data_IF_901617825191
#
_entry.id   IF_901617825191
#
_cell.length_a   1.000
_cell.length_b   1.000
_cell.length_c   1.000
_cell.angle_alpha   90.00
_cell.angle_beta   90.00
_cell.angle_gamma   90.00
#
_symmetry.space_group_name_H-M   'P 1'
#
loop_
_entity.id
_entity.type
_entity.pdbx_description
1 polymer ?
#
# COMPACT_ATOMS: atom_id res chain seq x y z
N UNK A 1 -60.20 -36.65 6.70
CA UNK A 1 -60.43 -35.44 6.62
C UNK A 1 -58.81 -34.87 6.19
N UNK A 2 -58.30 -34.58 5.29
CA UNK A 2 -57.09 -33.77 4.72
C UNK A 2 -57.03 -32.90 4.32
N UNK A 3 -57.16 -31.51 5.48
CA UNK A 3 -57.10 -30.12 5.50
C UNK A 3 -55.60 -29.94 5.46
N UNK A 4 -55.15 -29.97 3.83
CA UNK A 4 -54.27 -29.31 3.28
C UNK A 4 -54.28 -27.84 3.68
N UNK A 5 -53.19 -27.29 4.69
CA UNK A 5 -53.16 -26.29 4.95
C UNK A 5 -52.64 -25.22 4.11
N UNK A 6 -53.90 -24.31 3.83
CA UNK A 6 -52.80 -23.31 2.66
C UNK A 6 -52.06 -22.55 3.18
N UNK A 7 -50.60 -22.47 2.92
CA UNK A 7 -49.45 -22.32 3.39
C UNK A 7 -49.83 -20.72 3.35
N UNK A 8 -50.50 -20.36 2.09
CA UNK A 8 -50.99 -18.68 2.00
C UNK A 8 -51.29 -18.13 2.64
N UNK A 9 -52.41 -18.67 3.46
CA UNK A 9 -53.18 -17.99 4.38
C UNK A 9 -52.82 -17.90 6.13
N UNK A 10 -51.40 -18.38 6.13
CA UNK A 10 -50.74 -17.80 7.40
C UNK A 10 -49.86 -16.38 7.46
N UNK A 11 -50.35 -16.00 8.52
CA UNK A 11 -49.12 -14.81 8.98
C UNK A 11 -48.20 -14.77 8.40
N UNK A 12 -47.35 -13.81 8.03
CA UNK A 12 -46.27 -13.58 7.23
C UNK A 12 -44.97 -13.83 8.78
N UNK A 13 -45.47 -13.54 9.97
CA UNK A 13 -44.98 -13.84 11.14
C UNK A 13 -44.60 -15.48 11.42
N UNK A 14 -45.70 -15.91 11.03
CA UNK A 14 -45.95 -17.67 11.79
C UNK A 14 -45.06 -18.45 11.09
N UNK A 15 -45.39 -18.12 9.26
CA UNK A 15 -44.67 -18.60 8.01
C UNK A 15 -42.83 -18.13 8.15
N UNK A 16 -42.37 -17.05 8.37
CA UNK A 16 -41.37 -16.49 8.50
C UNK A 16 -40.59 -17.62 10.06
N UNK A 17 -41.35 -17.88 10.89
CA UNK A 17 -40.82 -19.18 11.87
C UNK A 17 -40.80 -20.65 11.52
N UNK A 18 -41.80 -20.79 10.83
CA UNK A 18 -42.19 -22.68 10.31
C UNK A 18 -41.18 -22.22 9.14
N UNK A 19 -40.68 -21.55 8.67
CA UNK A 19 -39.70 -21.40 6.99
C UNK A 19 -38.20 -21.38 8.15
N UNK A 20 -38.18 -20.82 9.16
CA UNK A 20 -36.81 -20.78 9.39
C UNK A 20 -36.43 -21.61 10.14
N UNK A 21 -37.09 -22.60 11.17
CA UNK A 21 -37.43 -23.89 11.78
C UNK A 21 -36.80 -25.16 11.00
N UNK A 22 -37.34 -25.00 10.03
CA UNK A 22 -37.34 -26.38 8.85
C UNK A 22 -35.71 -26.33 8.06
N UNK A 23 -36.13 -25.90 6.93
CA UNK A 23 -34.78 -25.29 6.51
C UNK A 23 -35.00 -24.30 4.97
N UNK A 24 -35.27 -23.06 5.03
CA UNK A 24 -35.26 -22.47 4.00
C UNK A 24 -34.89 -22.57 2.64
N UNK A 25 -33.78 -23.67 2.38
CA UNK A 25 -33.66 -24.05 0.72
C UNK A 25 -34.09 -24.72 0.47
N UNK A 26 -35.20 -25.88 1.37
CA UNK A 26 -35.77 -26.47 0.74
C UNK A 26 -37.33 -26.06 0.51
N UNK A 27 -37.68 -24.85 1.60
CA UNK A 27 -38.66 -23.97 0.99
C UNK A 27 -38.40 -23.38 -0.37
N UNK A 28 -37.25 -22.94 -0.57
CA UNK A 28 -36.86 -22.09 -1.63
C UNK A 28 -37.44 -23.23 -2.87
N UNK A 29 -36.71 -23.67 -2.83
CA UNK A 29 -36.76 -25.26 -4.18
C UNK A 29 -38.36 -25.33 -4.57
N UNK A 30 -39.39 -25.20 -3.27
CA UNK A 30 -41.15 -24.85 -3.79
C UNK A 30 -41.23 -23.66 -4.90
N UNK A 31 -41.83 -23.84 -5.93
CA UNK A 31 -41.86 -23.15 -6.81
C UNK A 31 -43.54 -22.35 -6.28
N UNK A 32 -43.22 -21.72 -5.17
CA UNK A 32 -44.39 -21.08 -4.84
C UNK A 32 -44.02 -19.53 -4.63
N UNK A 33 -44.23 -18.33 -5.38
CA UNK A 33 -44.06 -16.96 -5.65
C UNK A 33 -44.73 -16.49 -4.12
N UNK A 34 -45.55 -16.62 -3.25
CA UNK A 34 -45.53 -16.37 -1.87
C UNK A 34 -44.69 -16.47 -0.93
N UNK A 35 -43.82 -17.82 -0.84
CA UNK A 35 -42.58 -18.35 -0.13
C UNK A 35 -41.59 -17.56 -0.86
N UNK A 36 -41.29 -17.94 -1.93
CA UNK A 36 -40.24 -16.48 -2.23
C UNK A 36 -40.45 -15.32 -2.36
N UNK A 37 -41.34 -14.92 -1.96
CA UNK A 37 -41.42 -13.26 -1.65
C UNK A 37 -41.47 -12.93 0.04
N UNK A 38 -41.84 -13.75 0.58
CA UNK A 38 -41.60 -13.85 1.84
C UNK A 38 -40.40 -14.13 2.06
N UNK A 39 -39.45 -15.04 1.50
CA UNK A 39 -37.95 -15.16 1.85
C UNK A 39 -37.02 -14.06 1.62
N UNK A 40 -37.39 -13.55 0.45
CA UNK A 40 -36.64 -12.50 -0.46
C UNK A 40 -37.11 -11.39 0.64
N UNK A 41 -38.01 -10.84 1.59
CA UNK A 41 -38.20 -9.89 2.97
C UNK A 41 -36.99 -9.62 3.50
N UNK A 42 -36.59 -8.64 4.26
CA UNK A 42 -35.80 -7.88 5.19
C UNK A 42 -36.61 -8.53 6.46
N UNK A 43 -37.24 -9.05 6.89
CA UNK A 43 -37.77 -9.29 7.93
C UNK A 43 -37.56 -10.53 7.75
N UNK A 44 -37.50 -11.58 6.91
CA UNK A 44 -37.15 -12.82 7.11
C UNK A 44 -36.14 -13.04 7.06
N UNK A 45 -35.52 -12.65 6.51
CA UNK A 45 -33.82 -12.74 6.54
C UNK A 45 -33.22 -12.38 7.93
N UNK A 46 -33.36 -10.65 8.20
CA UNK A 46 -33.28 -11.09 9.91
C UNK A 46 -33.58 -11.59 10.65
N UNK A 47 -35.05 -12.34 10.78
CA UNK A 47 -35.01 -13.43 11.87
C UNK A 47 -34.32 -14.66 11.49
N UNK A 48 -33.98 -14.72 10.36
CA UNK A 48 -33.28 -16.47 9.63
C UNK A 48 -32.29 -16.22 10.43
N UNK A 49 -31.22 -14.80 9.89
CA UNK A 49 -29.75 -14.91 10.66
C UNK A 49 -29.99 -14.32 11.84
N UNK A 50 -30.89 -14.04 12.91
CA UNK A 50 -30.71 -14.07 14.21
C UNK A 50 -31.26 -15.13 15.03
N UNK A 51 -32.06 -15.92 14.08
CA UNK A 51 -32.18 -17.46 14.54
C UNK A 51 -31.00 -18.37 14.04
N UNK A 52 -29.72 -18.34 13.40
CA UNK A 52 -28.49 -18.98 12.54
C UNK A 52 -27.39 -18.40 13.98
N UNK A 53 -27.69 -17.33 14.18
CA UNK A 53 -26.53 -16.46 14.65
C UNK A 53 -26.62 -17.17 16.36
N UNK A 54 -27.87 -17.72 16.79
CA UNK A 54 -28.31 -18.41 18.04
C UNK A 54 -28.07 -19.71 18.26
N UNK A 55 -27.23 -20.36 16.91
CA UNK A 55 -26.94 -21.95 17.56
C UNK A 55 -25.91 -21.89 18.33
N UNK A 56 -25.67 -23.13 19.18
CA UNK A 56 -24.89 -23.23 19.60
C UNK A 56 -23.50 -23.67 19.85
N UNK A 57 -22.98 -24.00 17.53
CA UNK A 57 -22.20 -24.23 17.17
C UNK A 57 -21.30 -22.99 17.06
N UNK A 58 -21.94 -21.77 17.03
CA UNK A 58 -21.27 -20.37 16.70
C UNK A 58 -20.84 -19.69 17.81
N UNK A 59 -19.43 -19.36 17.83
CA UNK A 59 -18.57 -18.07 18.98
C UNK A 59 -19.63 -17.09 19.34
N UNK A 60 -20.41 -17.17 20.70
CA UNK A 60 -20.42 -15.52 20.72
C UNK A 60 -19.91 -14.54 20.82
N UNK A 61 -18.59 -15.04 21.09
CA UNK A 61 -17.57 -13.63 21.23
C UNK A 61 -16.67 -13.91 20.23
N UNK A 62 -16.69 -13.36 19.23
CA UNK A 62 -15.56 -13.38 18.03
C UNK A 62 -13.98 -13.42 18.70
N UNK A 63 -12.84 -14.15 18.65
CA UNK A 63 -11.70 -13.89 19.39
C UNK A 63 -10.26 -14.15 18.22
N UNK A 64 -10.81 -14.63 17.64
CA UNK A 64 -10.09 -14.83 16.30
C UNK A 64 -10.41 -14.65 14.46
N UNK A 65 -9.02 -14.90 13.78
CA UNK A 65 -10.32 -14.83 12.34
C UNK A 65 -11.09 -16.11 12.28
N UNK A 66 -10.68 -17.54 12.59
CA UNK A 66 -11.11 -18.41 12.57
C UNK A 66 -12.52 -18.82 12.47
N UNK A 67 -13.06 -17.72 14.09
CA UNK A 67 -14.59 -17.21 14.50
C UNK A 67 -15.46 -16.43 13.41
N UNK A 68 -14.61 -15.87 13.03
CA UNK A 68 -15.11 -15.00 11.46
C UNK A 68 -15.31 -15.32 10.54
N UNK A 69 -14.84 -16.40 9.87
CA UNK A 69 -15.19 -17.21 8.89
C UNK A 69 -16.16 -18.77 8.96
N UNK A 70 -16.24 -18.91 10.52
CA UNK A 70 -17.23 -19.71 10.94
C UNK A 70 -18.70 -18.99 10.60
N UNK A 71 -18.64 -17.73 11.44
CA UNK A 71 -20.28 -16.72 11.23
C UNK A 71 -20.45 -17.04 9.95
N UNK A 72 -19.17 -16.56 9.10
CA UNK A 72 -19.82 -16.17 7.23
C UNK A 72 -20.01 -17.71 6.75
N UNK A 73 -19.75 -18.98 7.12
CA UNK A 73 -20.29 -20.29 6.53
C UNK A 73 -21.22 -20.60 7.16
N UNK A 74 -21.20 -20.11 8.55
CA UNK A 74 -22.86 -20.54 9.22
C UNK A 74 -23.65 -19.63 9.13
N UNK A 75 -23.62 -18.48 8.72
CA UNK A 75 -24.70 -17.41 8.74
C UNK A 75 -25.31 -16.97 7.60
N UNK A 76 -23.79 -16.39 6.83
CA UNK A 76 -23.96 -15.22 6.24
C UNK A 76 -24.10 -16.30 4.64
N UNK A 77 -23.62 -17.45 4.52
CA UNK A 77 -23.65 -18.60 3.29
C UNK A 77 -24.66 -18.71 3.38
N UNK A 78 -25.61 -19.65 3.92
CA UNK A 78 -27.13 -20.08 3.81
C UNK A 78 -27.82 -19.47 3.70
N UNK A 79 -28.09 -18.11 3.44
CA UNK A 79 -28.51 -17.10 3.54
C UNK A 79 -28.07 -16.22 1.56
N UNK A 80 -27.16 -16.03 1.45
CA UNK A 80 -26.02 -16.07 -0.15
C UNK A 80 -26.58 -17.27 -0.43
N UNK A 81 -26.47 -18.61 -0.42
CA UNK A 81 -26.79 -19.76 -1.25
C UNK A 81 -28.26 -19.51 -2.09
N UNK A 82 -28.93 -19.19 -0.70
CA UNK A 82 -30.72 -18.99 -1.18
C UNK A 82 -30.60 -18.04 -2.13
N UNK A 83 -30.10 -17.07 -1.80
CA UNK A 83 -30.64 -15.30 -2.74
C UNK A 83 -29.66 -15.01 -4.03
N UNK A 84 -28.60 -15.96 -4.43
CA UNK A 84 -27.54 -16.52 -5.46
C UNK A 84 -26.25 -15.61 -5.02
N UNK A 85 -26.42 -14.74 -3.93
CA UNK A 85 -25.18 -13.18 -4.16
C UNK A 85 -25.30 -13.06 -2.44
N UNK A 86 -24.59 -12.13 -2.27
CA UNK A 86 -24.42 -11.30 -0.73
C UNK A 86 -25.18 -10.10 -0.78
N UNK A 87 -26.07 -10.02 -1.78
CA UNK A 87 -26.31 -8.53 -2.73
C UNK A 87 -27.41 -7.97 -1.59
N UNK A 88 -28.35 -9.04 -1.03
CA UNK A 88 -29.09 -8.91 0.21
C UNK A 88 -28.53 -8.38 1.43
N UNK A 89 -27.40 -8.24 1.78
CA UNK A 89 -27.32 -7.36 2.90
C UNK A 89 -26.71 -5.72 2.18
N UNK A 90 -27.77 -4.99 2.97
CA UNK A 90 -28.20 -3.62 2.36
C UNK A 90 -28.16 -3.25 3.88
N UNK A 91 -28.18 -1.18 3.48
CA UNK A 91 -28.37 -1.14 4.53
C UNK A 91 -29.85 -0.69 5.49
N UNK A 92 -31.00 -1.11 4.34
CA UNK A 92 -32.61 -1.43 5.61
C UNK A 92 -31.92 -2.82 6.43
N UNK A 93 -31.34 -3.42 5.50
CA UNK A 93 -31.38 -4.92 6.45
C UNK A 93 -30.38 -4.54 7.44
N UNK A 94 -29.58 -4.05 7.65
CA UNK A 94 -28.31 -3.76 8.94
C UNK A 94 -29.52 -3.25 9.69
N UNK A 95 -30.12 -2.10 9.20
CA UNK A 95 -31.24 -0.93 10.36
C UNK A 95 -32.06 -2.15 11.04
N UNK A 96 -32.50 -2.81 10.40
CA UNK A 96 -33.75 -3.91 10.40
C UNK A 96 -33.46 -4.88 11.66
N UNK A 97 -32.40 -5.06 11.02
CA UNK A 97 -31.41 -6.47 12.37
C UNK A 97 -30.96 -5.61 13.33
N UNK A 98 -29.92 -4.35 13.73
CA UNK A 98 -29.82 -3.62 14.67
C UNK A 98 -31.50 -3.13 15.48
N UNK A 99 -32.23 -3.03 14.62
CA UNK A 99 -33.89 -2.38 15.71
C UNK A 99 -34.05 -3.86 16.36
N UNK A 100 -34.29 -4.46 15.65
CA UNK A 100 -35.27 -6.06 16.15
C UNK A 100 -34.65 -7.16 16.58
N UNK A 101 -33.26 -7.31 16.57
CA UNK A 101 -32.06 -8.32 17.01
C UNK A 101 -30.72 -7.62 17.21
N UNK A 102 -30.85 -6.89 17.75
CA UNK A 102 -29.70 -6.39 18.32
C UNK A 102 -28.16 -7.45 18.63
N UNK A 103 -28.55 -8.12 19.49
CA UNK A 103 -27.53 -9.26 19.87
C UNK A 103 -27.34 -9.76 18.99
N UNK A 104 -27.74 -10.18 18.31
CA UNK A 104 -27.36 -11.04 16.73
C UNK A 104 -26.56 -10.43 15.89
N UNK A 105 -27.35 -9.36 15.93
CA UNK A 105 -25.79 -8.00 14.85
C UNK A 105 -24.68 -7.76 15.54
N UNK A 106 -24.54 -8.01 16.71
CA UNK A 106 -23.38 -7.47 17.56
C UNK A 106 -22.14 -8.53 17.23
N UNK A 107 -23.32 -10.52 16.92
CA UNK A 107 -22.20 -11.69 17.05
C UNK A 107 -21.64 -11.94 15.92
N UNK A 108 -22.82 -11.03 14.68
CA UNK A 108 -22.21 -11.20 13.50
C UNK A 108 -21.50 -10.34 12.60
N UNK A 109 -21.43 -9.24 13.53
CA UNK A 109 -20.93 -7.98 12.69
C UNK A 109 -19.36 -7.75 12.38
N UNK A 110 -18.28 -8.13 12.95
CA UNK A 110 -17.39 -8.78 12.43
C UNK A 110 -17.57 -9.60 10.73
N UNK A 111 -18.09 -10.61 10.96
CA UNK A 111 -18.10 -11.35 9.62
C UNK A 111 -19.17 -10.53 8.59
N UNK A 112 -20.08 -9.39 8.78
CA UNK A 112 -21.05 -8.50 7.81
C UNK A 112 -20.07 -7.85 7.45
N UNK A 113 -19.01 -7.07 7.93
CA UNK A 113 -18.13 -6.11 7.94
C UNK A 113 -16.73 -6.78 6.87
N UNK A 114 -16.71 -8.10 7.28
CA UNK A 114 -15.35 -8.96 6.23
C UNK A 114 -16.45 -9.05 4.96
N UNK A 115 -17.22 -9.07 4.90
CA UNK A 115 -18.08 -9.37 3.45
C UNK A 115 -18.29 -8.15 2.92
N UNK A 116 -18.36 -7.13 3.37
CA UNK A 116 -19.16 -6.11 3.22
C UNK A 116 -17.95 -4.94 2.74
N UNK A 117 -16.61 -4.54 3.36
CA UNK A 117 -15.63 -4.47 3.01
C UNK A 117 -14.83 -5.45 1.50
N UNK A 118 -14.87 -6.39 1.10
CA UNK A 118 -14.50 -7.27 0.41
C UNK A 118 -14.70 -6.75 -1.11
N UNK A 119 -16.98 -6.60 -0.77
CA UNK A 119 -17.41 -6.34 -2.01
C UNK A 119 -17.38 -4.50 -1.96
N UNK A 120 -16.45 -3.44 -1.31
CA UNK A 120 -16.38 -2.04 -1.22
C UNK A 120 -17.63 -1.55 -1.14
N UNK A 121 -18.32 -2.40 -0.40
CA UNK A 121 -19.97 -1.41 0.76
C UNK A 121 -19.63 -0.84 1.47
N UNK A 122 -18.81 0.09 1.48
CA UNK A 122 -18.58 0.86 2.84
C UNK A 122 -20.19 1.80 3.44
N UNK A 123 -20.74 2.19 2.66
CA UNK A 123 -21.70 2.82 3.71
C UNK A 123 -22.86 2.07 4.47
N UNK A 124 -22.85 0.37 4.07
CA UNK A 124 -23.56 -0.42 4.36
C UNK A 124 -22.46 -1.27 5.60
N UNK A 125 -21.33 -1.03 5.25
CA UNK A 125 -20.13 -1.56 6.56
C UNK A 125 -20.44 -0.16 7.54
N UNK A 126 -20.23 0.84 7.13
CA UNK A 126 -20.26 2.28 8.09
C UNK A 126 -22.01 2.38 9.22
N UNK A 127 -22.71 1.65 8.78
CA UNK A 127 -23.99 1.13 9.64
C UNK A 127 -24.02 0.31 9.72
N UNK A 128 -23.07 -0.78 9.81
CA UNK A 128 -22.93 -1.96 10.94
C UNK A 128 -21.60 -1.63 11.86
N UNK A 129 -20.80 -0.76 12.02
CA UNK A 129 -19.79 -0.29 12.89
C UNK A 129 -21.00 0.79 13.63
N UNK A 130 -21.92 1.58 13.11
CA UNK A 130 -22.89 2.49 13.87
C UNK A 130 -23.91 1.93 14.82
N UNK A 131 -24.14 0.72 14.32
CA UNK A 131 -25.17 -0.15 15.36
C UNK A 131 -25.05 -1.39 15.81
N UNK A 132 -23.34 -1.41 16.12
CA UNK A 132 -22.81 -2.38 16.80
C UNK A 132 -21.43 -1.49 17.63
N UNK A 133 -21.36 -2.89 18.56
CA UNK A 133 -19.92 -2.40 19.45
C UNK A 133 -18.76 -2.79 19.18
N UNK A 134 -18.38 -3.03 17.42
CA UNK A 134 -17.50 -3.41 17.40
C UNK A 134 -16.15 -3.23 17.55
N UNK A 135 -15.16 -4.29 17.88
CA UNK A 135 -13.93 -3.73 18.49
C UNK A 135 -13.35 -4.41 16.65
N UNK A 136 -12.42 -3.42 16.12
CA UNK A 136 -11.76 -3.96 14.73
C UNK A 136 -10.63 -4.14 15.17
N UNK A 137 -9.66 -4.74 16.49
CA UNK A 137 -8.66 -5.39 17.18
C UNK A 137 -8.45 -6.78 16.60
N UNK A 138 -9.55 -7.61 16.62
CA UNK A 138 -9.54 -8.67 16.62
C UNK A 138 -9.01 -9.13 14.61
N UNK A 139 -9.49 -8.10 14.01
CA UNK A 139 -9.01 -8.16 12.48
C UNK A 139 -7.40 -8.58 12.24
N UNK A 140 -7.04 -9.25 12.30
CA UNK A 140 -5.56 -9.70 11.81
C UNK A 140 -4.91 -8.65 10.66
N UNK A 141 -3.41 -8.64 10.50
CA UNK A 141 -2.92 -8.13 9.63
C UNK A 141 -2.92 -8.54 8.15
N UNK A 142 -3.51 -9.64 8.21
CA UNK A 142 -3.03 -10.11 6.40
C UNK A 142 -4.78 -10.00 5.95
N UNK A 143 -5.92 -10.10 7.18
CA UNK A 143 -7.13 -9.50 6.22
C UNK A 143 -7.10 -7.91 6.09
N UNK A 144 -6.20 -7.17 6.85
CA UNK A 144 -5.98 -5.59 6.43
C UNK A 144 -5.13 -5.47 5.45
N UNK A 145 -3.97 -6.42 5.21
CA UNK A 145 -3.21 -6.87 3.69
C UNK A 145 -4.14 -6.74 2.75
N UNK A 146 -4.80 -8.02 3.09
CA UNK A 146 -5.78 -8.42 1.41
C UNK A 146 -6.55 -7.84 1.43
N UNK A 147 -7.52 -6.57 2.11
CA UNK A 147 -8.49 -5.00 1.95
C UNK A 147 -7.28 -4.35 1.12
N UNK A 148 -6.23 -4.08 1.41
CA UNK A 148 -5.32 -2.91 1.22
C UNK A 148 -4.60 -3.62 -0.34
N UNK A 149 -4.53 -4.79 -0.33
CA UNK A 149 -3.79 -5.00 -1.76
C UNK A 149 -4.79 -5.22 -2.83
N UNK A 150 -6.26 -5.20 -2.46
CA UNK A 150 -7.62 -5.09 -3.25
C UNK A 150 -7.50 -3.94 -3.78
N UNK A 151 -7.41 -2.76 -2.54
CA UNK A 151 -8.44 -1.87 -3.27
C UNK A 151 -7.18 -0.67 -3.37
N UNK A 152 -6.24 -0.76 -2.44
CA UNK A 152 -4.75 0.37 -2.66
C UNK A 152 -5.28 1.82 -2.49
N UNK A 153 -6.14 1.99 -2.17
CA UNK A 153 -6.53 3.52 -1.76
C UNK A 153 -6.63 3.81 -0.32
N UNK A 154 -6.16 4.73 -0.19
CA UNK A 154 -5.88 5.73 1.37
C UNK A 154 -7.14 5.81 2.05
N UNK A 155 -8.16 5.80 1.35
CA UNK A 155 -9.88 5.98 2.03
C UNK A 155 -9.71 4.63 2.83
N UNK A 156 -9.35 3.49 2.41
CA UNK A 156 -9.66 2.10 2.88
C UNK A 156 -9.14 2.23 4.48
N UNK A 157 -7.69 2.60 4.38
CA UNK A 157 -7.00 2.91 5.78
C UNK A 157 -7.52 3.43 6.78
N UNK A 158 -7.94 5.08 6.03
CA UNK A 158 -8.41 6.02 6.75
C UNK A 158 -9.81 5.76 7.20
N UNK A 159 -11.09 4.88 6.63
CA UNK A 159 -11.48 4.48 7.34
C UNK A 159 -11.51 3.23 8.34
N UNK A 160 -10.48 2.12 8.56
CA UNK A 160 -10.01 1.37 9.39
C UNK A 160 -9.80 2.23 10.45
N UNK A 161 -8.89 3.20 10.50
CA UNK A 161 -8.34 4.48 11.52
C UNK A 161 -9.93 4.73 12.28
N UNK A 162 -10.52 5.54 11.60
CA UNK A 162 -11.69 5.89 11.92
C UNK A 162 -12.48 5.27 12.69
N UNK A 163 -12.72 3.95 12.45
CA UNK A 163 -13.86 3.10 13.28
C UNK A 163 -12.69 2.35 13.96
N UNK A 164 -11.92 2.84 14.73
CA UNK A 164 -10.82 2.60 15.79
C UNK A 164 -9.88 1.29 16.03
N UNK A 165 -9.33 0.51 14.20
CA UNK A 165 -7.99 -0.22 14.32
C UNK A 165 -7.04 0.90 14.58
N UNK A 166 -5.82 -0.05 14.99
CA UNK A 166 -4.35 0.77 15.40
C UNK A 166 -3.46 -0.04 14.78
N UNK A 167 -3.44 0.56 13.81
CA UNK A 167 -2.42 -0.20 12.75
C UNK A 167 -0.98 0.10 13.86
N UNK A 168 -0.85 0.23 14.77
CA UNK A 168 0.56 0.08 15.41
C UNK A 168 0.94 -1.25 16.21
N UNK A 169 -0.43 -1.58 16.48
CA UNK A 169 -0.30 -2.41 17.36
C UNK A 169 -0.62 -3.82 16.12
N UNK A 170 -1.26 -3.78 15.29
CA UNK A 170 -1.44 -5.10 14.48
C UNK A 170 -0.13 -4.74 13.00
N UNK A 171 0.62 -4.17 13.34
CA UNK A 171 1.71 -3.75 12.68
C UNK A 171 3.05 -4.77 13.46
N UNK A 172 3.17 -4.53 14.37
CA UNK A 172 4.52 -5.04 15.51
C UNK A 172 3.69 -6.43 16.10
N UNK A 173 2.22 -7.06 15.69
CA UNK A 173 2.32 -7.68 15.77
C UNK A 173 2.81 -8.89 14.25
N UNK A 174 3.27 -8.61 13.31
CA UNK A 174 4.07 -8.76 12.32
C UNK A 174 3.34 -9.23 11.09
N UNK A 175 2.38 -8.88 11.05
CA UNK A 175 1.45 -9.43 9.65
C UNK A 175 0.49 -8.61 9.12
N UNK A 176 0.76 -7.13 8.89
CA UNK A 176 0.00 -6.06 8.51
C UNK A 176 0.34 -5.87 7.03
N UNK A 177 1.43 -5.26 7.00
CA UNK A 177 2.49 -5.11 5.96
C UNK A 177 3.56 -5.58 5.57
N UNK A 178 3.92 -6.54 4.32
CA UNK A 178 5.10 -7.46 4.12
C UNK A 178 6.11 -5.61 3.33
N UNK A 179 7.56 -5.98 3.49
CA UNK A 179 7.95 -4.75 2.41
C UNK A 179 8.43 -4.78 1.45
N UNK A 180 7.67 -5.96 0.94
CA UNK A 180 7.35 -5.80 -1.06
C UNK A 180 5.73 -4.86 -1.31
N UNK A 181 5.22 -5.39 0.12
CA UNK A 181 4.25 -4.64 -0.34
C UNK A 181 3.75 -2.82 -0.35
N UNK A 182 5.12 -2.58 0.51
CA UNK A 182 5.61 -1.17 0.77
C UNK A 182 6.25 -0.92 -0.33
N UNK A 183 6.98 -1.58 -1.17
CA UNK A 183 8.05 -1.42 -2.23
C UNK A 183 6.75 -1.18 -3.58
N UNK A 184 5.61 -1.99 -3.49
CA UNK A 184 4.76 -1.94 -4.47
C UNK A 184 3.87 -0.38 -4.59
N UNK A 185 3.77 -0.22 -3.38
CA UNK A 185 3.47 1.31 -3.27
C UNK A 185 4.57 2.92 -3.45
N UNK A 186 6.06 2.03 -2.98
CA UNK A 186 7.26 3.28 -3.75
C UNK A 186 7.22 3.44 -5.20
N UNK A 187 7.34 2.12 -6.11
CA UNK A 187 6.95 2.03 -7.28
C UNK A 187 5.89 2.36 -7.84
N UNK A 188 4.63 2.25 -7.54
CA UNK A 188 3.54 3.11 -7.86
C UNK A 188 3.15 4.78 -7.73
N UNK A 189 4.10 5.07 -6.59
CA UNK A 189 4.51 6.60 -6.06
C UNK A 189 3.36 6.91 -5.34
N UNK A 190 2.71 5.93 -4.38
CA UNK A 190 1.58 6.24 -3.28
C UNK A 190 2.26 6.39 -2.28
N UNK A 191 2.95 7.50 -1.73
CA UNK A 191 3.47 8.61 -0.81
C UNK A 191 1.86 8.82 -0.04
N UNK A 192 1.06 9.06 -0.25
CA UNK A 192 0.25 9.34 0.59
C UNK A 192 -0.25 7.62 1.50
N UNK A 193 -0.13 6.59 1.37
CA UNK A 193 0.04 5.24 1.83
C UNK A 193 0.88 5.51 3.10
N UNK A 194 1.92 5.50 2.19
CA UNK A 194 3.22 5.75 3.34
C UNK A 194 3.17 6.61 4.78
N UNK A 195 2.86 8.09 3.86
CA UNK A 195 2.72 9.14 5.07
C UNK A 195 1.48 8.40 6.00
N UNK A 196 0.22 7.99 5.33
CA UNK A 196 -0.55 7.62 6.55
C UNK A 196 -0.20 6.57 7.66
N UNK A 197 0.46 5.94 6.88
CA UNK A 197 1.55 4.61 7.76
C UNK A 197 2.55 5.79 8.98
N UNK A 198 3.16 6.39 8.30
CA UNK A 198 3.92 6.86 9.37
C UNK A 198 3.32 7.73 10.53
N UNK A 199 1.94 8.85 9.89
CA UNK A 199 1.55 9.11 10.94
C UNK A 199 1.14 8.57 12.07
N UNK A 200 0.72 7.39 11.65
CA UNK A 200 0.22 6.72 12.60
C UNK A 200 1.64 5.72 13.50
N UNK A 201 2.34 6.42 13.50
CA UNK A 201 3.95 5.98 14.50
C UNK A 201 4.47 4.20 14.20
N UNK A 202 4.04 3.95 13.07
CA UNK A 202 4.64 2.71 12.37
C UNK A 202 6.40 3.20 11.50
N UNK A 203 7.11 1.95 12.13
CA UNK A 203 8.58 2.46 11.53
C UNK A 203 8.15 1.79 10.26
N UNK A 204 8.97 2.39 8.99
CA UNK A 204 9.25 1.70 7.45
C UNK A 204 10.78 1.86 7.57
N UNK A 205 10.94 0.47 6.78
CA UNK A 205 11.91 -0.07 6.29
C UNK A 205 12.77 1.04 5.66
N UNK A 206 13.08 2.48 6.03
CA UNK A 206 13.28 3.29 4.98
C UNK A 206 14.81 2.88 4.26
N UNK A 207 15.82 2.15 4.50
CA UNK A 207 16.66 1.84 3.52
C UNK A 207 16.59 1.32 2.41
N UNK A 208 15.35 -0.11 2.75
CA UNK A 208 14.99 -0.58 1.65
C UNK A 208 13.76 0.19 0.66
N UNK A 209 12.95 1.01 1.15
CA UNK A 209 12.16 1.48 0.21
C UNK A 209 12.97 2.58 -0.19
N UNK A 210 13.96 3.24 -0.07
CA UNK A 210 14.90 4.26 -0.75
C UNK A 210 15.50 3.59 -2.21
N UNK A 211 16.62 2.50 -2.14
CA UNK A 211 16.78 2.02 -3.15
C UNK A 211 15.82 1.97 -4.88
N UNK A 212 14.21 1.12 -3.89
CA UNK A 212 13.56 1.67 -4.87
C UNK A 212 13.08 2.54 -5.37
N UNK A 213 13.14 3.78 -4.17
CA UNK A 213 12.36 4.98 -4.36
C UNK A 213 13.48 5.75 -5.63
N UNK A 214 14.60 5.61 -5.61
CA UNK A 214 16.08 6.55 -6.42
C UNK A 214 15.33 5.91 -7.95
N UNK A 215 15.08 4.60 -8.12
CA UNK A 215 14.69 4.30 -9.70
C UNK A 215 13.09 4.45 -10.07
N UNK A 216 12.09 4.60 -9.03
CA UNK A 216 11.07 4.64 -9.75
C UNK A 216 10.17 5.89 -9.15
N UNK A 217 10.51 6.68 -8.17
CA UNK A 217 9.59 7.51 -7.69
C UNK A 217 9.83 8.75 -7.87
N UNK A 218 9.02 9.65 -7.56
CA UNK A 218 9.30 11.46 -7.33
C UNK A 218 10.20 11.64 -6.53
N UNK A 219 10.74 12.79 -6.51
CA UNK A 219 11.89 13.49 -5.37
C UNK A 219 11.19 13.60 -4.15
N UNK A 220 9.93 13.98 -3.90
CA UNK A 220 9.28 14.38 -3.07
C UNK A 220 8.71 12.82 -1.56
N UNK A 221 9.46 11.37 -2.54
CA UNK A 221 8.95 10.46 -1.71
C UNK A 221 10.37 9.97 -1.51
N UNK A 222 11.53 10.31 -1.88
CA UNK A 222 13.06 10.40 -1.31
C UNK A 222 12.94 11.08 -0.17
N UNK A 223 12.28 12.66 -0.17
CA UNK A 223 12.77 13.34 0.83
C UNK A 223 11.84 13.04 2.20
N UNK A 224 10.69 12.42 1.98
CA UNK A 224 9.91 12.06 3.17
C UNK A 224 10.23 11.07 3.69
N UNK A 225 10.78 9.84 2.85
CA UNK A 225 11.81 8.62 3.97
C UNK A 225 12.80 8.98 4.61
N UNK A 226 13.84 10.58 4.06
CA UNK A 226 14.16 11.21 4.73
C UNK A 226 13.77 11.73 6.03
N UNK A 227 12.96 12.19 6.07
CA UNK A 227 12.65 13.11 7.00
C UNK A 227 12.03 11.91 8.00
N UNK A 228 11.32 10.92 7.41
CA UNK A 228 10.84 10.14 8.11
C UNK A 228 12.04 9.12 9.16
N UNK A 229 12.78 8.82 8.54
CA UNK A 229 14.24 8.02 9.07
C UNK A 229 14.95 8.70 10.17
N UNK A 230 15.07 10.26 10.11
CA UNK A 230 15.47 11.02 11.02
C UNK A 230 15.03 11.40 12.36
N UNK A 231 13.68 10.88 12.49
CA UNK A 231 12.62 11.22 13.11
C UNK A 231 12.90 9.46 14.04
N UNK A 232 13.48 8.94 13.44
CA UNK A 232 13.19 7.07 14.11
C UNK A 232 14.59 6.46 14.14
N UNK A 233 15.31 7.68 14.21
CA UNK A 233 16.82 7.23 14.88
C UNK A 233 17.93 6.01 13.26
N UNK A 234 17.15 6.32 12.33
CA UNK A 234 17.92 4.99 11.23
C UNK A 234 19.17 5.77 10.88
N UNK A 235 20.15 5.36 10.71
CA UNK A 235 21.72 5.82 10.57
C UNK A 235 21.93 6.23 8.97
N UNK A 236 20.64 6.69 8.33
CA UNK A 236 20.82 6.75 7.00
C UNK A 236 20.81 8.13 6.58
N UNK A 237 22.26 8.79 6.08
CA UNK A 237 22.37 10.25 5.82
C UNK A 237 22.13 10.69 4.76
N UNK A 238 21.80 11.52 4.12
CA UNK A 238 21.82 12.74 3.02
C UNK A 238 23.45 11.76 2.10
N UNK A 239 24.05 11.67 2.48
CA UNK A 239 26.08 11.02 2.23
C UNK A 239 25.50 9.83 1.25
N UNK A 240 25.32 8.87 2.23
CA UNK A 240 24.61 7.58 1.81
C UNK A 240 23.74 7.29 0.70
N UNK A 241 22.95 8.26 1.23
CA UNK A 241 21.88 7.89 -0.18
C UNK A 241 22.21 8.83 -1.47
N UNK A 242 23.10 9.83 -1.61
CA UNK A 242 24.11 10.38 -2.84
C UNK A 242 24.95 9.07 -3.34
N UNK A 243 25.67 8.40 -2.25
CA UNK A 243 26.50 7.60 -2.91
C UNK A 243 25.53 6.24 -2.89
N UNK A 244 24.53 5.88 -2.74
CA UNK A 244 23.25 4.63 -3.40
C UNK A 244 22.92 5.12 -4.64
N UNK A 245 22.24 6.57 -5.06
CA UNK A 245 22.16 6.89 -6.27
C UNK A 245 23.12 7.05 -7.20
N UNK A 246 24.52 7.38 -6.80
CA UNK A 246 25.80 7.55 -7.75
C UNK A 246 26.03 5.60 -8.21
N UNK A 247 24.99 4.52 -7.33
CA UNK A 247 25.83 3.37 -7.79
C UNK A 247 24.92 2.57 -8.48
N UNK A 248 23.10 2.91 -8.37
CA UNK A 248 22.35 2.75 -8.61
C UNK A 248 21.99 3.13 -10.27
N UNK A 249 21.85 2.42 -11.39
CA UNK A 249 22.09 2.52 -12.53
C UNK A 249 20.60 3.79 -12.89
N UNK A 250 19.54 2.58 -12.43
CA UNK A 250 18.19 3.28 -12.62
C UNK A 250 17.68 4.70 -12.06
N UNK A 251 18.76 5.16 -11.01
CA UNK A 251 17.52 6.20 -10.16
C UNK A 251 17.69 7.34 -11.68
N UNK A 252 16.58 7.75 -11.15
CA UNK A 252 16.14 8.87 -11.95
C UNK A 252 16.85 10.43 -11.80
N UNK A 253 17.15 10.97 -12.60
CA UNK A 253 17.52 12.16 -12.64
C UNK A 253 17.04 13.76 -11.89
N UNK A 254 15.97 13.24 -12.06
CA UNK A 254 15.13 14.51 -10.92
C UNK A 254 15.63 14.38 -9.87
N UNK A 255 15.46 12.56 -8.99
CA UNK A 255 15.56 11.99 -8.04
C UNK A 255 17.08 12.69 -7.34
N UNK A 256 18.00 11.76 -8.52
CA UNK A 256 19.65 12.36 -8.00
C UNK A 256 19.82 13.71 -8.07
N UNK A 257 19.25 14.48 -8.89
CA UNK A 257 19.14 16.31 -8.51
C UNK A 257 18.78 16.65 -7.19
N UNK A 258 17.54 16.17 -6.48
CA UNK A 258 17.08 16.40 -5.50
C UNK A 258 17.66 15.96 -4.22
N UNK A 259 18.49 14.69 -4.67
CA UNK A 259 19.47 14.20 -3.37
C UNK A 259 20.97 14.87 -3.41
N UNK A 260 21.02 15.44 -4.03
CA UNK A 260 22.53 16.35 -4.37
C UNK A 260 21.66 17.54 -3.64
N UNK A 261 21.05 18.12 -4.37
CA UNK A 261 20.45 19.37 -3.34
C UNK A 261 20.24 19.62 -1.77
N UNK A 262 20.07 18.03 -1.47
CA UNK A 262 19.64 17.87 0.04
C UNK A 262 21.20 17.50 0.50
N UNK A 263 22.29 17.26 -0.15
CA UNK A 263 23.62 16.79 0.10
C UNK A 263 24.34 17.93 0.94
N UNK A 264 24.87 18.13 1.92
CA UNK A 264 26.00 19.49 2.17
C UNK A 264 27.07 19.15 1.91
N UNK A 265 27.67 20.02 0.81
CA UNK A 265 28.93 20.15 0.09
C UNK A 265 30.04 19.36 0.68
N UNK A 266 30.93 18.75 0.59
CA UNK A 266 31.51 17.92 1.35
C UNK A 266 33.26 16.82 0.52
N UNK A 267 33.62 16.29 0.99
CA UNK A 267 34.33 15.17 0.20
C UNK A 267 33.45 14.16 -0.55
N UNK A 268 32.59 13.89 0.23
CA UNK A 268 31.72 13.09 0.10
C UNK A 268 31.14 13.15 -1.60
N UNK A 269 30.90 14.36 -1.98
CA UNK A 269 30.66 15.08 -3.34
C UNK A 269 31.72 14.72 -4.44
N UNK A 270 33.29 14.82 -4.18
CA UNK A 270 34.57 14.16 -4.95
C UNK A 270 34.26 12.65 -4.91
N UNK A 271 33.44 11.63 -4.22
CA UNK A 271 33.78 10.68 -3.94
C UNK A 271 32.36 9.99 -5.17
N UNK A 272 31.88 10.67 -4.81
CA UNK A 272 30.20 10.64 -6.03
C UNK A 272 30.82 10.60 -7.09
N UNK A 273 30.99 11.94 -7.79
CA UNK A 273 31.99 11.86 -9.10
C UNK A 273 32.89 11.02 -9.73
N UNK A 274 33.64 10.43 -8.74
CA UNK A 274 34.72 9.41 -8.84
C UNK A 274 33.60 8.25 -9.31
N UNK A 275 32.73 7.52 -8.68
CA UNK A 275 31.62 6.99 -8.29
C UNK A 275 31.60 6.88 -10.00
N UNK A 276 30.54 8.11 -10.45
CA UNK A 276 29.91 8.21 -11.49
C UNK A 276 31.06 7.98 -12.79
N UNK A 277 32.28 9.10 -12.06
CA UNK A 277 33.23 8.71 -13.77
C UNK A 277 33.92 7.26 -13.97
N UNK A 278 33.27 6.11 -12.91
CA UNK A 278 33.76 5.13 -13.09
C UNK A 278 32.47 3.96 -13.53
N UNK A 279 31.46 4.61 -13.42
CA UNK A 279 30.06 3.86 -14.29
C UNK A 279 30.07 4.60 -15.62
N UNK A 280 30.33 5.18 -16.36
CA UNK A 280 30.26 5.79 -17.20
C UNK A 280 30.79 5.16 -18.32
N UNK A 281 31.27 4.16 -18.52
CA UNK A 281 31.53 3.28 -19.42
C UNK A 281 30.19 2.34 -19.63
N UNK A 282 29.68 1.93 -19.23
CA UNK A 282 28.44 1.22 -18.84
C UNK A 282 27.07 1.74 -18.50
N UNK A 283 26.92 2.91 -17.78
CA UNK A 283 25.66 3.17 -18.15
C UNK A 283 25.96 4.70 -18.81
N UNK A 284 25.01 5.26 -19.77
CA UNK A 284 24.80 6.47 -20.25
C UNK A 284 24.58 7.73 -19.37
N UNK A 285 23.28 7.26 -18.16
CA UNK A 285 22.89 7.81 -17.40
C UNK A 285 23.74 8.07 -15.93
N UNK A 286 25.23 7.71 -16.07
CA UNK A 286 25.89 7.92 -15.35
C UNK A 286 26.62 9.57 -15.20
N UNK A 287 26.86 9.53 -16.80
CA UNK A 287 27.10 11.42 -17.29
C UNK A 287 26.25 11.95 -16.97
N UNK A 288 25.01 12.08 -17.32
CA UNK A 288 23.73 12.92 -16.57
C UNK A 288 23.92 13.37 -15.28
N UNK A 289 23.80 11.98 -14.74
CA UNK A 289 24.01 12.19 -12.96
C UNK A 289 25.72 12.93 -12.38
N UNK A 290 26.72 12.53 -13.20
CA UNK A 290 27.80 13.61 -13.18
C UNK A 290 27.79 15.17 -13.11
N UNK A 291 26.76 15.38 -14.33
CA UNK A 291 26.50 16.44 -15.08
C UNK A 291 25.73 17.76 -14.05
N UNK A 292 24.58 16.76 -13.13
CA UNK A 292 24.11 17.11 -12.65
C UNK A 292 24.47 17.38 -11.09
N UNK A 293 25.84 16.67 -10.80
CA UNK A 293 26.31 16.95 -9.32
C UNK A 293 28.06 18.37 -9.10
N UNK A 294 28.17 18.07 -10.67
CA UNK A 294 28.82 19.72 -11.04
C UNK A 294 28.06 20.47 -11.05
N UNK A 295 27.30 20.79 -11.49
CA UNK A 295 26.65 22.08 -11.64
C UNK A 295 26.15 22.58 -10.33
N UNK A 296 26.04 21.89 -9.31
CA UNK A 296 25.68 21.87 -8.07
C UNK A 296 26.62 23.43 -7.82
N UNK A 297 25.86 24.31 -6.47
CA UNK A 297 26.85 25.66 -5.91
C UNK A 297 27.48 24.36 -5.35
N UNK A 298 28.98 25.45 -5.02
CA UNK A 298 30.12 25.13 -4.50
C UNK A 298 30.87 23.81 -4.81
N UNK A 299 30.21 23.00 -5.88
CA UNK A 299 30.64 21.91 -6.55
C UNK A 299 32.28 21.97 -6.72
N UNK A 300 32.52 23.37 -7.29
CA UNK A 300 34.08 23.26 -8.10
C UNK A 300 35.32 23.26 -6.35
N UNK A 301 34.73 23.83 -5.34
CA UNK A 301 35.86 23.55 -3.90
C UNK A 301 35.65 22.35 -3.62
N UNK A 302 34.76 21.34 -3.78
CA UNK A 302 34.49 19.82 -3.26
C UNK A 302 34.90 18.75 -4.19
N UNK A 303 34.75 18.70 -5.30
CA UNK A 303 35.06 17.70 -6.58
C UNK A 303 36.74 17.97 -6.99
N UNK A 304 37.58 17.58 -6.12
CA UNK A 304 39.04 17.78 -6.13
C UNK A 304 39.31 16.53 -6.44
N UNK A 305 41.09 17.16 -6.73
CA UNK A 305 42.09 15.46 -6.84
C UNK A 305 41.83 14.76 -5.98
N UNK A 306 41.44 13.01 -6.28
CA UNK A 306 41.56 12.04 -5.43
C UNK A 306 43.10 12.12 -4.37
N UNK A 307 43.11 10.93 -3.83
CA UNK A 307 44.05 10.50 -3.37
C UNK A 307 45.36 10.03 -3.93
N UNK A 308 45.29 9.84 -4.97
CA UNK A 308 45.94 9.41 -6.26
C UNK A 308 45.78 10.46 -7.51
N UNK A 309 45.63 11.65 -7.12
CA UNK A 309 46.30 12.94 -7.94
C UNK A 309 45.07 13.67 -9.37
N UNK A 310 44.26 12.47 -9.11
CA UNK A 310 43.57 12.56 -10.76
C UNK A 310 41.95 13.31 -10.04
N UNK A 311 41.05 14.18 -10.99
CA UNK A 311 40.15 14.43 -11.15
C UNK A 311 39.12 13.99 -11.31
N UNK A 312 37.57 14.03 -11.01
CA UNK A 312 36.98 13.16 -10.94
C UNK A 312 36.58 13.07 -13.13
N UNK A 313 36.80 14.17 -13.32
CA UNK A 313 36.40 14.52 -14.64
C UNK A 313 37.95 13.72 -15.66
N UNK A 314 38.91 13.98 -14.97
CA UNK A 314 40.31 13.23 -15.73
C UNK A 314 39.82 11.58 -15.60
N UNK A 315 39.28 11.08 -14.76
CA UNK A 315 39.06 9.70 -14.85
C UNK A 315 37.27 9.62 -15.68
N UNK A 316 37.38 10.28 -15.86
CA UNK A 316 35.90 10.46 -16.84
C UNK A 316 36.51 10.33 -18.09
N UNK A 317 37.33 11.36 -18.47
CA UNK A 317 37.72 11.22 -19.75
C UNK A 317 38.56 10.30 -20.53
N UNK A 318 39.47 9.72 -19.13
CA UNK A 318 40.34 8.21 -19.35
C UNK A 318 39.59 6.93 -20.11
N UNK A 319 37.88 7.23 -19.90
CA UNK A 319 36.97 6.25 -20.21
C UNK A 319 36.13 6.58 -21.31
N UNK A 320 36.28 6.93 -22.18
CA UNK A 320 35.46 7.78 -23.21
C UNK A 320 35.93 6.63 -24.63
N UNK A 321 35.13 6.00 -24.65
CA UNK A 321 34.78 5.32 -26.58
C UNK A 321 34.69 6.28 -27.66
N UNK A 322 34.53 5.96 -28.57
CA UNK A 322 34.05 6.83 -30.00
C UNK A 322 32.66 6.92 -29.53
N UNK A 323 31.97 6.01 -29.78
CA UNK A 323 30.62 6.63 -29.32
C UNK A 323 30.19 7.56 -27.70
N UNK A 324 30.71 7.57 -26.91
CA UNK A 324 30.48 8.42 -25.98
C UNK A 324 31.23 9.48 -25.94
N UNK A 325 31.71 10.19 -27.09
CA UNK A 325 32.64 11.48 -27.28
C UNK A 325 31.67 12.34 -27.96
N UNK A 326 30.53 12.05 -28.46
CA UNK A 326 29.53 13.50 -28.62
C UNK A 326 28.40 13.83 -27.67
N UNK A 327 28.76 13.36 -26.65
CA UNK A 327 27.67 13.97 -25.40
C UNK A 327 28.95 14.96 -24.38
N UNK A 328 30.19 14.94 -24.66
CA UNK A 328 30.81 15.24 -23.78
C UNK A 328 31.72 16.80 -24.56
N UNK A 329 30.96 16.97 -26.06
CA UNK A 329 31.58 18.03 -26.66
C UNK A 329 30.94 19.55 -25.96
N UNK A 330 30.10 19.44 -25.17
CA UNK A 330 29.27 20.47 -24.68
C UNK A 330 30.76 20.95 -23.08
N UNK A 331 30.91 19.75 -22.85
CA UNK A 331 31.94 20.00 -21.89
C UNK A 331 33.56 20.25 -21.60
N UNK A 332 33.79 20.03 -23.16
CA UNK A 332 35.41 20.24 -23.22
C UNK A 332 35.81 21.75 -23.20
N UNK A 333 34.93 22.53 -23.59
CA UNK A 333 34.68 24.04 -23.83
C UNK A 333 34.84 24.53 -22.62
N UNK A 334 33.78 24.41 -21.65
CA UNK A 334 34.53 24.35 -20.01
C UNK A 334 35.21 24.04 -19.25
N UNK A 335 35.83 23.11 -19.91
CA UNK A 335 36.94 22.48 -18.48
C UNK A 335 38.24 23.16 -19.02
N UNK A 336 38.41 23.88 -20.64
CA UNK A 336 39.17 24.69 -21.26
C UNK A 336 39.01 26.27 -20.07
N UNK A 337 38.15 26.40 -20.06
CA UNK A 337 37.10 27.96 -19.14
C UNK A 337 37.51 27.67 -17.42
N UNK A 338 37.84 26.91 -17.18
CA UNK A 338 38.14 26.54 -15.99
C UNK A 338 39.58 25.90 -15.26
N UNK A 339 40.38 26.19 -16.84
CA UNK A 339 41.83 26.02 -16.53
C UNK A 339 42.48 24.44 -16.15
N UNK A 340 41.41 23.67 -16.94
CA UNK A 340 41.54 22.31 -16.45
C UNK A 340 43.04 21.45 -17.13
N UNK A 341 44.08 21.85 -16.30
CA UNK A 341 45.13 20.83 -17.88
C UNK A 341 44.55 19.69 -18.66
N UNK A 342 44.63 20.01 -20.05
CA UNK A 342 44.72 18.83 -20.85
C UNK A 342 45.41 17.66 -21.41
N UNK A 343 46.76 17.93 -20.18
CA UNK A 343 47.76 17.20 -20.26
C UNK A 343 47.97 15.82 -20.31
N UNK A 344 46.75 15.22 -19.25
CA UNK A 344 46.70 13.59 -18.77
C UNK A 344 45.29 13.34 -19.48
N UNK A 345 44.95 14.26 -20.75
CA UNK A 345 43.66 13.91 -21.42
C UNK A 345 44.22 13.02 -22.17
N UNK A 346 43.21 12.04 -22.75
CA UNK A 346 43.27 10.64 -24.27
C UNK A 346 43.78 12.41 -25.50
N UNK A 347 44.44 12.01 -25.97
CA UNK A 347 45.09 12.53 -27.32
C UNK A 347 43.61 13.10 -28.41
N UNK A 348 42.79 12.48 -28.12
CA UNK A 348 41.89 12.38 -28.84
C UNK A 348 40.81 13.53 -28.04
N UNK A 349 40.76 13.69 -27.04
CA UNK A 349 40.03 15.04 -25.98
C UNK A 349 41.32 16.25 -26.53
N UNK A 350 42.73 16.36 -26.65
CA UNK A 350 43.55 17.18 -26.49
C UNK A 350 42.96 17.58 -28.27
N UNK A 351 42.93 17.14 -28.88
CA UNK A 351 42.68 17.78 -30.43
C UNK A 351 40.73 18.13 -30.71
N UNK A 352 40.04 17.95 -29.37
CA UNK A 352 39.03 18.55 -29.36
C UNK A 352 38.79 20.12 -29.15
N UNK A 353 39.82 20.18 -28.05
CA UNK A 353 40.01 21.66 -27.29
C UNK A 353 41.14 22.31 -28.28
N UNK A 354 41.28 21.94 -29.35
CA UNK A 354 42.02 23.05 -29.51
C UNK A 354 41.21 23.69 -31.09
#
# INVERSE_FOLDING_TARGET
>A
MNTVFELNRLPSPVLTRIITYSDPATWWSIENRSVRALINSTSFRCGWVAHLAKRTNIPALVTCIEDIDTHICSVLEPVAHITGSHSWITQNFVRALGTNHPESLNIISLALLRTLLLNGKLDTASMVVQHTNVKLDVLDGQFVRKLVSQFSELWMLQWLATNGLDFSDIYNRGNCFGVSQLIDWVTSDRVELLQFLADRGLQLPVRSLIEYALGYSEPKLVEFLMFHDAENACELSWNDVLMMACTEASTNLNVFACVVRMTEPSIVWTFAALCLASHAMVDSYAYDKFITLRNMPDAAAWIVKSTRGRTPIECLCERLTYENLTYISPFVRDFIELGVSTANMPSIMSALCQ
#
